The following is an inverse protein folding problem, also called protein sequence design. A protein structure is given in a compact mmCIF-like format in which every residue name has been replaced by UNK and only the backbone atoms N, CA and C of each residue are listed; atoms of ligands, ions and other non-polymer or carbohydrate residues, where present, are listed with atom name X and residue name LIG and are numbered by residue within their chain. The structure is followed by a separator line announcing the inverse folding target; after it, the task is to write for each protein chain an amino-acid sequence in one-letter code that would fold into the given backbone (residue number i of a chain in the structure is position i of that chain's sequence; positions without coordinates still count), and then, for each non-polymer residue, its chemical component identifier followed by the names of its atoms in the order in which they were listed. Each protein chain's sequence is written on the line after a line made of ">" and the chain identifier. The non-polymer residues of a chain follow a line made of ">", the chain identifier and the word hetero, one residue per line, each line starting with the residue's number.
data_IF_010631530291
#
_entry.id   IF_010631530291
#
_cell.length_a   1.000
_cell.length_b   1.000
_cell.length_c   1.000
_cell.angle_alpha   90.00
_cell.angle_beta   90.00
_cell.angle_gamma   90.00
#
_symmetry.space_group_name_H-M   'P 1'
#
loop_
_entity.id
_entity.type
_entity.pdbx_description
1 polymer ?
#
# COMPACT_ATOMS: atom_id res chain seq x y z
N UNK A 1 -19.23 -15.70 -2.55
CA UNK A 1 -19.55 -14.52 -1.43
C UNK A 1 -17.82 -13.98 -1.10
N UNK A 2 -17.11 -13.01 -0.99
CA UNK A 2 -16.19 -12.95 -0.54
C UNK A 2 -16.55 -13.05 1.06
N UNK A 3 -15.49 -13.76 2.39
CA UNK A 3 -15.96 -13.36 3.42
C UNK A 3 -15.74 -12.03 4.09
N UNK A 4 -16.62 -11.90 5.46
CA UNK A 4 -16.50 -10.98 6.26
C UNK A 4 -14.51 -10.19 5.98
N UNK A 5 -13.92 -10.75 6.49
CA UNK A 5 -12.43 -10.51 6.37
C UNK A 5 -12.14 -10.18 5.57
N UNK A 6 -12.27 -10.81 4.30
CA UNK A 6 -11.69 -10.25 2.87
C UNK A 6 -12.27 -9.20 2.61
N UNK A 7 -13.55 -8.95 3.04
CA UNK A 7 -14.18 -7.24 2.87
C UNK A 7 -13.56 -6.45 3.13
N UNK A 8 -13.48 -6.53 4.87
CA UNK A 8 -12.76 -5.71 5.23
C UNK A 8 -11.12 -5.37 4.93
N UNK A 9 -10.40 -6.52 4.59
CA UNK A 9 -9.21 -6.27 4.31
C UNK A 9 -9.12 -5.32 2.88
N UNK A 10 -9.79 -5.54 1.79
CA UNK A 10 -9.96 -4.62 0.89
C UNK A 10 -10.37 -3.31 0.93
N UNK A 11 -11.04 -2.87 1.69
CA UNK A 11 -11.17 -1.90 2.73
C UNK A 11 -10.27 -0.91 2.44
N UNK A 12 -9.34 -1.83 3.73
CA UNK A 12 -7.78 -0.96 3.82
C UNK A 12 -7.24 -1.25 3.39
N UNK A 13 -6.99 -2.03 1.81
CA UNK A 13 -6.42 -1.78 0.52
C UNK A 13 -6.57 -1.08 -0.25
N UNK A 14 -7.78 -0.62 -0.40
CA UNK A 14 -8.38 0.32 -0.97
C UNK A 14 -7.77 2.06 -0.48
N UNK A 15 -8.10 1.97 0.62
CA UNK A 15 -7.66 3.35 1.47
C UNK A 15 -6.55 3.72 1.02
N UNK A 16 -5.61 2.58 1.72
CA UNK A 16 -3.82 2.67 1.28
C UNK A 16 -3.60 2.82 0.09
N UNK A 17 -4.43 2.04 -1.05
CA UNK A 17 -4.30 2.73 -2.82
C UNK A 17 -4.33 4.00 -2.75
N UNK A 18 -5.39 5.01 -2.24
CA UNK A 18 -6.15 5.97 -2.38
C UNK A 18 -4.83 7.03 -2.42
N UNK A 19 -4.71 6.48 -0.67
CA UNK A 19 -3.19 7.54 -0.14
C UNK A 19 -1.85 7.44 -0.73
N UNK A 20 -1.60 5.92 -1.23
CA UNK A 20 -0.83 5.77 -2.35
C UNK A 20 -0.55 6.66 -3.59
N UNK A 21 -1.43 7.20 -4.05
CA UNK A 21 -2.02 7.93 -5.11
C UNK A 21 -1.54 8.99 -4.94
N UNK A 22 -2.07 9.62 -3.54
CA UNK A 22 -1.81 10.86 -3.39
C UNK A 22 -0.29 11.21 -2.64
N UNK A 23 0.68 10.44 -3.01
CA UNK A 23 1.90 10.71 -2.08
C UNK A 23 2.04 10.28 -0.84
N UNK A 24 0.63 10.12 0.14
CA UNK A 24 0.54 10.41 1.82
C UNK A 24 1.22 8.58 2.14
N UNK A 25 2.44 8.17 1.35
CA UNK A 25 3.41 7.00 1.69
C UNK A 25 2.79 6.14 3.42
N UNK A 26 3.03 7.61 4.22
CA UNK A 26 3.23 6.77 5.59
C UNK A 26 1.56 6.45 6.38
N UNK A 27 0.63 7.26 5.95
CA UNK A 27 -0.87 7.07 5.76
C UNK A 27 -1.43 5.83 5.25
N UNK A 28 -1.06 5.84 4.23
CA UNK A 28 -1.22 4.28 2.67
C UNK A 28 -0.55 3.41 3.72
N UNK A 29 1.03 3.10 4.44
CA UNK A 29 1.68 2.30 4.88
C UNK A 29 0.98 1.94 6.05
N UNK A 30 0.33 2.87 7.00
CA UNK A 30 -0.88 2.23 8.23
C UNK A 30 -1.82 1.44 7.22
N UNK A 31 -2.59 2.06 6.60
CA UNK A 31 -3.25 1.19 6.07
C UNK A 31 -3.45 0.10 5.79
N UNK A 32 -2.57 -0.39 4.98
CA UNK A 32 -2.18 -1.75 4.27
C UNK A 32 -1.62 -2.48 5.42
N UNK A 33 -1.19 -1.66 6.29
CA UNK A 33 -0.61 -2.74 7.45
C UNK A 33 -2.15 -3.08 8.57
N UNK A 34 -3.15 -2.52 8.43
CA UNK A 34 -4.48 -3.00 9.01
C UNK A 34 -5.05 -4.07 8.05
N UNK A 35 -4.63 -4.01 6.86
CA UNK A 35 -5.30 -4.93 5.74
C UNK A 35 -4.08 -6.15 6.11
N UNK A 36 -2.84 -6.35 6.42
CA UNK A 36 -2.12 -7.28 6.95
C UNK A 36 -2.45 -7.93 7.62
N UNK A 37 -3.20 -7.48 9.57
CA UNK A 37 -3.51 -7.91 10.21
C UNK A 37 -4.60 -8.90 10.31
N UNK A 38 -5.18 -9.04 9.21
CA UNK A 38 -6.65 -9.57 8.79
C UNK A 38 -6.14 -10.37 7.79
N UNK A 39 -5.45 -10.28 6.76
CA UNK A 39 -4.49 -11.03 5.94
C UNK A 39 -3.79 -11.46 5.54
N UNK A 40 -2.71 -12.00 7.02
CA UNK A 40 -1.39 -11.99 6.46
C UNK A 40 -0.38 -12.38 5.54
N UNK A 41 -1.10 -12.83 4.74
CA UNK A 41 -0.91 -13.83 3.38
C UNK A 41 -1.24 -12.96 2.67
N UNK A 42 -1.74 -11.62 2.16
CA UNK A 42 -2.07 -11.13 0.81
C UNK A 42 -0.75 -10.60 0.47
N UNK A 43 0.01 -11.23 -0.47
CA UNK A 43 0.91 -10.66 -1.48
C UNK A 43 0.67 -9.54 -2.11
N UNK A 44 -0.42 -8.77 -2.71
CA UNK A 44 -0.44 -7.41 -2.84
C UNK A 44 -0.18 -6.42 -1.85
N UNK A 45 -1.10 -6.68 -0.98
CA UNK A 45 -0.76 -5.50 0.34
C UNK A 45 0.63 -5.39 0.99
N UNK A 46 1.34 -6.73 0.88
CA UNK A 46 2.87 -6.73 1.51
C UNK A 46 3.68 -5.95 0.86
N UNK A 47 3.91 -5.85 -1.00
CA UNK A 47 4.03 -5.41 -2.15
C UNK A 47 3.82 -3.59 -1.56
N UNK A 48 2.48 -3.31 -1.15
CA UNK A 48 2.27 -2.05 -1.39
C UNK A 48 2.90 -1.05 -0.22
N UNK A 49 2.90 -2.38 0.68
CA UNK A 49 3.82 -1.79 2.52
C UNK A 49 5.50 -1.97 2.06
N UNK A 50 6.24 -2.43 1.30
CA UNK A 50 7.24 -2.44 0.42
C UNK A 50 7.56 -1.41 -0.16
N UNK A 51 6.99 -0.96 -0.79
CA UNK A 51 6.66 0.18 -1.92
C UNK A 51 6.57 1.53 -1.09
N UNK A 52 5.36 1.72 -0.14
CA UNK A 52 5.00 2.78 0.60
C UNK A 52 6.64 3.14 1.50
N UNK A 53 7.26 2.11 2.10
CA UNK A 53 8.36 2.20 3.46
C UNK A 53 9.74 3.02 2.03
N UNK A 54 10.00 2.67 1.12
CA UNK A 54 11.28 2.96 0.03
C UNK A 54 10.33 4.40 -0.23
N UNK A 55 9.47 4.82 -0.96
CA UNK A 55 9.19 5.84 -1.16
C UNK A 55 8.37 6.98 -0.04
N UNK A 56 8.59 6.39 1.24
CA UNK A 56 8.45 7.20 2.23
C UNK A 56 9.58 8.03 2.76
N UNK A 57 10.81 6.82 2.64
CA UNK A 57 12.34 7.19 2.70
C UNK A 57 12.92 8.17 1.32
N UNK A 58 12.41 7.40 0.19
CA UNK A 58 12.53 8.51 -1.13
C UNK A 58 11.52 8.92 -1.50
N UNK A 59 10.90 9.99 -1.20
CA UNK A 59 9.82 10.59 -2.21
C UNK A 59 10.08 11.05 -3.28
N UNK A 60 9.39 10.39 -4.40
CA UNK A 60 9.24 10.94 -5.94
C UNK A 60 8.92 12.23 -5.55
N UNK A 61 9.42 12.74 -7.40
CA UNK A 61 9.28 13.90 -7.57
C UNK A 61 7.31 14.74 -7.72
N UNK A 62 7.02 15.81 -7.59
CA UNK A 62 5.46 16.14 -7.15
C UNK A 62 5.23 15.63 -8.71
N UNK A 63 6.08 15.08 -9.92
CA UNK A 63 5.11 14.91 -11.08
C UNK A 63 5.24 13.33 -10.99
N UNK A 64 5.14 12.53 -10.22
CA UNK A 64 5.10 11.39 -9.77
C UNK A 64 3.74 10.98 -10.72
N UNK A 65 3.18 9.86 -11.62
CA UNK A 65 2.84 9.17 -12.17
C UNK A 65 2.26 8.20 -11.53
N UNK A 66 2.62 7.52 -10.29
CA UNK A 66 2.35 6.49 -9.19
C UNK A 66 2.97 5.31 -9.85
N UNK A 67 3.88 5.39 -10.78
CA UNK A 67 4.91 4.23 -10.99
C UNK A 67 5.99 3.75 -10.02
N UNK A 68 6.24 2.76 -9.73
CA UNK A 68 6.70 2.53 -8.65
C UNK A 68 7.96 1.56 -9.31
N UNK A 69 9.46 1.78 -10.37
CA UNK A 69 10.04 1.80 -10.81
C UNK A 69 11.41 0.78 -9.38
N UNK A 70 11.34 -0.58 -9.77
CA UNK A 70 12.02 -1.40 -8.46
C UNK A 70 13.41 -1.09 -8.94
N UNK A 71 14.09 -0.58 -8.70
CA UNK A 71 15.53 -0.49 -8.46
C UNK A 71 16.16 -1.63 -8.24
N UNK A 72 16.17 -2.46 -8.73
CA UNK A 72 17.14 -4.34 -8.72
C UNK A 72 18.45 -4.00 -8.89
N UNK A 73 19.44 -3.83 -7.81
CA UNK A 73 21.35 -3.71 -8.36
C UNK A 73 21.37 -4.82 -8.81
#
# INVERSE_FOLDING_TARGET
>A
MLSENKKKMLEFYTAGLKLYKEMKFKEALESFKQGLLISPDDGPTKLYVARCTELYKNPPSAEWDGVFTMTTK
#
